data_IF_589650570957
#
_entry.id   IF_589650570957
#
_cell.length_a   1.000
_cell.length_b   1.000
_cell.length_c   1.000
_cell.angle_alpha   90.00
_cell.angle_beta   90.00
_cell.angle_gamma   90.00
#
_symmetry.space_group_name_H-M   'P 1'
#
loop_
_entity.id
_entity.type
_entity.pdbx_description
1 polymer ?
#
# COMPACT_ATOMS: atom_id res chain seq x y z
N UNK A 1 -49.46 -22.61 10.05
CA UNK A 1 -49.13 -21.97 8.99
C UNK A 1 -48.33 -20.94 9.05
N UNK A 2 -47.10 -21.19 9.20
CA UNK A 2 -46.52 -19.44 9.81
C UNK A 2 -45.92 -18.93 8.21
N UNK A 3 -46.04 -17.69 8.18
CA UNK A 3 -45.15 -17.22 6.59
C UNK A 3 -44.24 -17.44 6.52
N UNK A 4 -44.39 -17.62 4.86
CA UNK A 4 -43.14 -17.66 4.16
C UNK A 4 -42.45 -16.30 3.84
N UNK A 5 -42.45 -15.40 4.78
CA UNK A 5 -41.37 -14.21 4.66
C UNK A 5 -40.19 -15.14 3.45
N UNK A 6 -39.91 -14.33 2.57
CA UNK A 6 -38.91 -14.33 1.53
C UNK A 6 -37.77 -13.75 2.50
N UNK A 7 -36.97 -15.02 3.14
CA UNK A 7 -36.22 -14.88 4.29
C UNK A 7 -34.55 -14.38 3.30
N UNK A 8 -34.19 -13.13 3.21
CA UNK A 8 -33.06 -12.51 2.77
C UNK A 8 -31.46 -13.82 2.69
N UNK A 9 -31.28 -14.52 2.13
CA UNK A 9 -30.22 -14.92 1.92
C UNK A 9 -29.11 -14.20 2.87
N UNK A 10 -28.78 -13.05 2.96
CA UNK A 10 -28.01 -12.50 3.80
C UNK A 10 -28.46 -12.49 5.43
N UNK A 11 -29.69 -12.04 5.54
CA UNK A 11 -30.18 -12.33 6.85
C UNK A 11 -29.87 -13.60 7.77
N UNK A 12 -30.46 -14.60 6.31
CA UNK A 12 -30.04 -16.26 7.02
C UNK A 12 -28.56 -16.43 7.53
N UNK A 13 -27.61 -15.91 6.76
CA UNK A 13 -26.17 -16.03 6.56
C UNK A 13 -25.80 -15.58 8.45
N UNK A 14 -26.12 -14.48 8.31
CA UNK A 14 -25.96 -13.73 9.57
C UNK A 14 -26.83 -14.61 10.93
N UNK A 15 -28.05 -14.71 10.60
CA UNK A 15 -28.75 -15.82 11.52
C UNK A 15 -27.68 -16.86 12.02
N UNK A 16 -26.88 -17.80 11.02
CA UNK A 16 -26.24 -18.84 10.86
C UNK A 16 -25.13 -18.78 11.86
N UNK A 17 -24.35 -17.19 11.31
CA UNK A 17 -23.22 -17.08 12.27
C UNK A 17 -23.29 -16.53 13.29
N UNK A 18 -24.09 -15.92 13.93
CA UNK A 18 -24.40 -15.44 15.23
C UNK A 18 -24.70 -16.61 16.11
N UNK A 19 -25.65 -17.61 15.13
CA UNK A 19 -25.70 -19.18 16.11
C UNK A 19 -25.02 -19.96 15.91
N UNK A 20 -23.86 -20.09 15.66
CA UNK A 20 -22.98 -21.13 14.96
C UNK A 20 -23.70 -22.12 14.21
N UNK A 21 -24.48 -21.84 13.76
CA UNK A 21 -25.10 -23.11 12.63
C UNK A 21 -24.57 -23.30 11.54
N UNK A 22 -24.03 -24.50 10.77
CA UNK A 22 -23.36 -24.62 9.67
C UNK A 22 -24.47 -25.23 8.91
N UNK A 23 -24.36 -24.35 7.66
CA UNK A 23 -24.82 -24.70 6.49
C UNK A 23 -24.41 -25.60 5.25
N UNK A 24 -25.29 -26.01 5.03
CA UNK A 24 -24.69 -27.27 3.55
C UNK A 24 -24.42 -26.96 2.30
N UNK A 25 -23.26 -27.34 1.63
CA UNK A 25 -23.21 -27.06 0.24
C UNK A 25 -23.57 -28.06 -0.75
N UNK A 26 -24.27 -27.75 -1.49
CA UNK A 26 -24.65 -28.67 -2.59
C UNK A 26 -24.34 -28.40 -4.26
N UNK A 27 -24.04 -29.91 -4.69
CA UNK A 27 -23.77 -29.83 -5.98
C UNK A 27 -25.06 -29.45 -6.82
N UNK A 28 -24.72 -29.65 -8.25
CA UNK A 28 -26.33 -29.35 -9.07
C UNK A 28 -27.07 -30.57 -9.36
N UNK A 29 -26.82 -32.35 -8.65
CA UNK A 29 -27.47 -32.86 -8.35
C UNK A 29 -27.97 -32.96 -6.72
N UNK A 30 -27.83 -32.11 -6.08
CA UNK A 30 -28.27 -31.80 -4.76
C UNK A 30 -26.89 -32.90 -3.90
N UNK A 31 -25.82 -33.17 -3.78
CA UNK A 31 -25.46 -34.24 -3.20
C UNK A 31 -24.52 -33.48 -2.49
N UNK A 32 -24.33 -33.65 -1.32
CA UNK A 32 -23.41 -32.60 -0.19
C UNK A 32 -21.86 -32.68 -0.59
N UNK A 33 -21.36 -31.77 -0.43
CA UNK A 33 -19.97 -31.39 -1.23
C UNK A 33 -19.03 -30.76 -0.10
N UNK A 34 -17.92 -30.63 -0.14
CA UNK A 34 -16.95 -30.23 1.18
C UNK A 34 -16.59 -28.80 0.50
N UNK A 35 -16.46 -28.44 -0.34
CA UNK A 35 -15.63 -27.35 -1.17
C UNK A 35 -16.64 -26.54 -1.91
N UNK A 36 -16.59 -24.94 -1.92
CA UNK A 36 -17.27 -24.35 -1.86
C UNK A 36 -16.97 -23.79 -3.66
N UNK A 37 -16.15 -24.70 -4.10
CA UNK A 37 -16.14 -24.38 -5.66
C UNK A 37 -16.79 -25.79 -6.29
N UNK A 38 -17.25 -27.01 -5.86
CA UNK A 38 -18.07 -27.93 -6.62
C UNK A 38 -19.13 -27.50 -6.34
N UNK A 39 -19.86 -26.75 -5.28
CA UNK A 39 -20.84 -26.65 -4.91
C UNK A 39 -21.29 -25.70 -5.81
N UNK A 40 -22.96 -25.91 -6.24
CA UNK A 40 -23.64 -25.07 -6.69
C UNK A 40 -25.04 -24.39 -6.23
N UNK A 41 -25.20 -24.55 -4.93
CA UNK A 41 -26.20 -24.02 -3.94
C UNK A 41 -25.50 -24.24 -2.68
N UNK A 42 -26.32 -23.21 -1.85
CA UNK A 42 -26.26 -22.91 -0.59
C UNK A 42 -27.10 -23.55 -0.24
N UNK A 43 -26.97 -24.56 1.48
CA UNK A 43 -28.48 -24.71 1.91
C UNK A 43 -28.51 -23.96 3.46
N UNK A 44 -29.44 -23.45 3.56
CA UNK A 44 -29.68 -22.97 5.12
C UNK A 44 -31.56 -23.78 5.43
N UNK A 45 -30.91 -24.99 6.44
CA UNK A 45 -32.30 -25.82 6.58
C UNK A 45 -33.04 -26.07 5.49
N UNK A 46 -33.97 -25.60 5.34
CA UNK A 46 -35.06 -26.07 3.97
C UNK A 46 -34.79 -25.09 2.63
N UNK A 47 -34.32 -23.90 3.19
CA UNK A 47 -34.23 -23.25 2.08
C UNK A 47 -32.57 -23.26 1.81
N UNK A 48 -33.09 -22.96 0.02
CA UNK A 48 -31.49 -22.99 -0.87
C UNK A 48 -31.75 -22.35 -1.73
N UNK A 49 -30.42 -21.55 -1.89
CA UNK A 49 -30.20 -20.32 -2.85
C UNK A 49 -28.88 -20.81 -4.16
N UNK A 50 -28.98 -20.31 -4.60
CA UNK A 50 -27.44 -20.28 -5.64
C UNK A 50 -26.27 -18.96 -5.43
N UNK A 51 -25.34 -20.30 -5.03
CA UNK A 51 -24.25 -19.29 -5.06
C UNK A 51 -23.49 -18.30 -5.23
N UNK A 52 -24.02 -17.99 -6.94
CA UNK A 52 -23.48 -16.92 -7.48
C UNK A 52 -24.73 -15.85 -7.91
N UNK A 53 -25.56 -16.23 -6.66
CA UNK A 53 -27.06 -14.98 -6.95
C UNK A 53 -25.92 -13.81 -6.34
N UNK A 54 -26.53 -12.18 -6.83
CA UNK A 54 -25.71 -11.34 -6.66
C UNK A 54 -26.41 -10.74 -5.07
N UNK A 55 -26.17 -10.40 -4.19
CA UNK A 55 -26.61 -10.44 -2.81
C UNK A 55 -27.53 -8.36 -2.78
N UNK A 56 -28.29 -8.42 -3.03
CA UNK A 56 -29.01 -6.97 -3.07
C UNK A 56 -29.00 -5.96 -1.90
N UNK A 57 -28.69 -6.46 -0.73
CA UNK A 57 -29.09 -5.72 0.07
C UNK A 57 -27.56 -5.60 0.93
N UNK A 58 -26.25 -5.79 0.78
CA UNK A 58 -24.60 -5.80 1.00
C UNK A 58 -24.30 -5.05 -0.38
N UNK A 59 -23.94 -3.62 0.05
CA UNK A 59 -23.44 -2.66 -1.22
C UNK A 59 -21.79 -2.38 -0.47
N UNK A 60 -20.85 -2.84 -1.06
CA UNK A 60 -19.57 -2.33 -0.68
C UNK A 60 -19.25 -0.73 -0.79
N UNK A 61 -17.92 -0.31 -0.55
CA UNK A 61 -17.61 0.91 -0.63
C UNK A 61 -18.17 0.73 -2.40
N UNK A 62 -17.42 0.37 -3.15
CA UNK A 62 -17.64 0.29 -4.75
C UNK A 62 -19.20 0.39 -5.16
N UNK A 63 -20.05 0.19 -3.98
CA UNK A 63 -21.05 -0.08 -5.28
C UNK A 63 -21.45 -1.33 -5.54
N UNK A 64 -20.44 -2.25 -5.92
CA UNK A 64 -20.55 -3.68 -6.32
C UNK A 64 -21.45 -3.97 -5.11
N UNK A 65 -22.23 -5.21 -5.87
CA UNK A 65 -22.79 -6.43 -5.31
C UNK A 65 -21.86 -7.37 -5.96
N UNK A 66 -22.09 -8.14 -4.52
CA UNK A 66 -21.40 -9.59 -4.46
C UNK A 66 -22.10 -10.91 -4.75
N UNK A 67 -21.46 -12.08 -5.31
CA UNK A 67 -22.16 -13.39 -5.17
C UNK A 67 -22.23 -13.43 -3.41
N UNK A 68 -23.03 -14.42 -3.60
CA UNK A 68 -23.75 -14.71 -1.78
C UNK A 68 -22.09 -15.61 -1.56
N UNK A 69 -21.68 -16.28 -2.71
CA UNK A 69 -20.55 -17.37 -2.67
C UNK A 69 -19.13 -16.65 -2.31
N UNK A 70 -19.12 -15.69 -2.05
CA UNK A 70 -18.26 -14.46 -1.84
C UNK A 70 -18.59 -14.23 -0.45
N UNK A 71 -19.20 -13.53 -0.12
CA UNK A 71 -20.04 -13.34 1.25
C UNK A 71 -19.87 -14.60 2.40
N UNK A 72 -20.77 -15.64 1.70
CA UNK A 72 -20.20 -16.94 2.79
C UNK A 72 -18.49 -17.15 3.09
N UNK A 73 -17.74 -17.50 1.71
CA UNK A 73 -16.80 -17.69 2.10
C UNK A 73 -15.54 -17.08 3.05
N UNK A 74 -16.33 -15.80 2.97
CA UNK A 74 -15.46 -14.78 3.49
C UNK A 74 -16.15 -14.84 4.82
N UNK A 75 -16.82 -14.91 5.56
CA UNK A 75 -17.83 -15.31 6.52
C UNK A 75 -16.83 -16.89 7.73
N UNK A 76 -17.12 -17.78 6.59
CA UNK A 76 -16.69 -18.84 7.03
C UNK A 76 -14.84 -18.77 7.68
N UNK A 77 -14.01 -18.01 6.28
CA UNK A 77 -12.81 -18.14 6.82
C UNK A 77 -12.81 -16.64 7.85
N UNK A 78 -13.35 -16.20 8.59
CA UNK A 78 -13.67 -14.94 9.53
C UNK A 78 -12.21 -14.99 10.35
N UNK A 79 -11.89 -16.51 10.55
CA UNK A 79 -10.41 -16.86 11.53
C UNK A 79 -9.25 -16.68 10.72
N UNK A 80 -9.32 -16.42 9.60
CA UNK A 80 -8.04 -16.06 8.53
C UNK A 80 -7.39 -14.90 8.72
N UNK A 81 -6.30 -14.64 8.71
CA UNK A 81 -5.85 -13.26 8.26
C UNK A 81 -6.44 -12.76 6.67
N UNK A 82 -5.89 -11.64 6.54
CA UNK A 82 -6.66 -11.02 4.89
C UNK A 82 -5.44 -11.68 4.10
N UNK A 83 -3.50 -12.14 3.62
CA UNK A 83 -3.46 -12.56 3.09
C UNK A 83 -3.63 -14.15 3.15
N UNK A 84 -3.98 -14.99 4.00
CA UNK A 84 -4.53 -16.28 3.90
C UNK A 84 -5.71 -16.76 3.52
N UNK A 85 -6.69 -15.67 4.05
CA UNK A 85 -8.25 -15.13 3.20
C UNK A 85 -7.70 -15.39 1.49
N UNK A 86 -6.80 -14.62 1.05
CA UNK A 86 -6.62 -14.41 -0.26
C UNK A 86 -6.06 -15.65 -1.12
N UNK A 87 -4.90 -16.15 -0.29
CA UNK A 87 -4.95 -17.54 -0.67
C UNK A 87 -6.21 -18.85 -0.83
N UNK A 88 -6.95 -18.43 0.42
CA UNK A 88 -7.41 -19.00 0.16
C UNK A 88 -8.81 -18.77 -1.16
N UNK A 89 -8.80 -18.06 -1.51
CA UNK A 89 -9.91 -17.48 -2.29
C UNK A 89 -9.31 -17.82 -3.59
N UNK A 90 -7.97 -17.60 -3.35
CA UNK A 90 -7.44 -18.15 -5.09
C UNK A 90 -7.71 -19.58 -5.43
N UNK A 91 -7.87 -20.38 -4.47
CA UNK A 91 -7.71 -22.31 -4.54
C UNK A 91 -9.26 -22.36 -5.16
N UNK A 92 -9.95 -21.33 -4.37
CA UNK A 92 -11.20 -21.33 -4.89
C UNK A 92 -11.42 -20.79 -6.11
N UNK A 93 -10.73 -20.05 -6.88
CA UNK A 93 -10.71 -19.69 -7.85
C UNK A 93 -12.09 -18.48 -7.98
N UNK A 94 -11.95 -17.84 -6.95
CA UNK A 94 -12.94 -16.35 -7.24
C UNK A 94 -12.46 -15.56 -7.78
N UNK A 95 -13.45 -14.76 -9.19
CA UNK A 95 -13.24 -14.17 -9.64
C UNK A 95 -13.23 -12.85 -9.17
N UNK A 96 -14.13 -12.38 -8.07
CA UNK A 96 -14.24 -11.16 -7.14
C UNK A 96 -14.08 -11.22 -5.68
N UNK A 97 -13.40 -10.50 -5.21
CA UNK A 97 -13.15 -10.93 -3.88
C UNK A 97 -13.56 -9.16 -2.96
N UNK A 98 -13.58 -9.66 -1.56
CA UNK A 98 -13.78 -8.73 -0.99
C UNK A 98 -12.17 -8.02 -0.71
N UNK A 99 -12.25 -6.95 -1.22
CA UNK A 99 -11.26 -6.06 -0.31
C UNK A 99 -10.94 -6.21 1.15
N UNK A 100 -9.77 -5.48 2.00
CA UNK A 100 -9.79 -5.80 3.23
C UNK A 100 -10.56 -4.52 4.29
N UNK A 101 -11.67 -3.45 3.25
CA UNK A 101 -11.99 -2.69 4.64
C UNK A 101 -13.21 -3.84 3.91
N UNK A 102 -13.78 -3.92 2.70
CA UNK A 102 -15.34 -4.42 2.69
C UNK A 102 -15.13 -5.82 3.77
N UNK A 103 -14.09 -6.61 3.22
CA UNK A 103 -14.51 -8.07 3.81
C UNK A 103 -14.55 -7.39 5.61
N UNK A 104 -13.72 -6.59 6.38
CA UNK A 104 -13.90 -6.05 7.56
C UNK A 104 -15.44 -5.59 8.28
N UNK A 105 -16.13 -4.75 7.29
CA UNK A 105 -17.44 -3.90 7.34
C UNK A 105 -18.23 -5.60 7.07
N UNK A 106 -18.35 -6.18 6.41
CA UNK A 106 -18.71 -7.42 5.78
C UNK A 106 -18.83 -8.45 7.36
N UNK A 107 -17.58 -8.70 7.78
CA UNK A 107 -17.38 -9.58 9.27
C UNK A 107 -18.31 -8.87 10.50
N UNK A 108 -17.78 -7.38 10.17
CA UNK A 108 -18.34 -6.64 11.39
C UNK A 108 -20.52 -6.97 11.48
N UNK A 109 -20.86 -6.37 10.38
CA UNK A 109 -21.86 -6.69 10.40
C UNK A 109 -22.75 -8.10 10.40
N UNK A 110 -22.09 -9.28 10.10
CA UNK A 110 -22.59 -10.33 10.11
C UNK A 110 -22.44 -11.15 11.81
N UNK A 111 -21.84 -10.33 12.04
CA UNK A 111 -21.20 -10.65 13.66
C UNK A 111 -22.46 -9.53 14.39
N UNK A 112 -23.18 -9.27 14.08
CA UNK A 112 -23.76 -7.99 14.40
C UNK A 112 -23.81 -6.26 15.24
N UNK A 113 -21.94 -6.39 15.03
CA UNK A 113 -21.34 -5.24 15.71
C UNK A 113 -21.98 -4.21 14.99
N UNK A 114 -22.07 -4.30 13.69
CA UNK A 114 -22.77 -3.12 12.97
C UNK A 114 -24.00 -3.00 12.04
N UNK A 115 -25.27 -2.21 12.24
CA UNK A 115 -25.89 -2.58 11.59
C UNK A 115 -25.43 -2.43 9.69
N UNK A 116 -26.55 -2.33 9.06
CA UNK A 116 -26.02 -2.28 7.41
C UNK A 116 -26.21 -0.35 7.35
N UNK A 117 -25.41 -0.31 6.06
CA UNK A 117 -25.33 1.23 5.92
C UNK A 117 -26.45 1.65 5.13
N UNK A 118 -27.54 0.82 4.64
CA UNK A 118 -28.53 1.39 3.79
C UNK A 118 -29.80 1.51 4.78
N UNK A 119 -30.01 0.95 6.27
CA UNK A 119 -31.20 1.27 7.35
C UNK A 119 -31.29 2.57 7.52
N UNK A 120 -30.37 3.30 7.72
CA UNK A 120 -30.01 4.80 8.30
C UNK A 120 -29.22 5.79 7.59
N UNK A 121 -29.87 6.81 7.31
CA UNK A 121 -29.32 8.27 6.97
C UNK A 121 -28.06 8.08 7.47
N UNK A 122 -27.61 8.89 5.69
CA UNK A 122 -26.25 9.36 5.77
C UNK A 122 -25.51 10.46 6.75
N UNK A 123 -26.25 10.57 7.82
CA UNK A 123 -25.24 11.49 9.23
C UNK A 123 -25.31 10.85 10.06
N UNK A 124 -24.04 10.31 10.38
CA UNK A 124 -23.48 9.87 11.72
C UNK A 124 -22.18 9.50 11.81
N UNK A 125 -20.92 10.36 10.72
CA UNK A 125 -19.43 9.68 11.99
C UNK A 125 -19.48 11.23 12.63
N UNK A 126 -20.54 11.38 14.00
CA UNK A 126 -20.77 11.66 15.00
C UNK A 126 -19.99 10.87 16.16
N UNK A 127 -18.71 11.44 16.46
CA UNK A 127 -17.97 10.68 17.39
C UNK A 127 -18.88 10.58 18.41
N UNK A 128 -18.66 9.63 19.11
CA UNK A 128 -18.94 9.30 20.61
C UNK A 128 -18.03 9.78 21.41
N UNK A 129 -18.55 10.84 21.54
CA UNK A 129 -17.92 12.32 22.85
C UNK A 129 -18.49 10.96 23.91
N UNK A 130 -18.03 10.47 24.66
CA UNK A 130 -18.75 10.00 26.13
C UNK A 130 -18.41 11.08 26.93
N UNK A 131 -19.45 11.37 27.66
CA UNK A 131 -20.14 12.77 28.65
C UNK A 131 -19.82 12.75 29.57
N UNK A 132 -18.02 13.21 29.63
CA UNK A 132 -17.73 13.43 30.81
C UNK A 132 -18.49 15.13 31.38
N UNK A 133 -18.37 15.08 33.01
CA UNK A 133 -19.08 16.06 33.24
C UNK A 133 -18.49 17.47 33.23
N UNK A 134 -19.30 18.60 32.64
CA UNK A 134 -19.36 20.00 31.90
C UNK A 134 -18.54 20.63 33.18
N UNK A 135 -16.81 20.85 33.34
CA UNK A 135 -16.23 21.74 34.11
C UNK A 135 -16.14 22.87 32.40
N UNK A 136 -16.00 24.06 33.32
CA UNK A 136 -16.52 25.58 32.55
C UNK A 136 -15.18 25.96 31.79
N UNK A 137 -14.61 25.36 30.96
CA UNK A 137 -13.12 26.26 29.95
C UNK A 137 -13.95 25.90 28.26
N UNK A 138 -15.01 26.19 27.96
CA UNK A 138 -15.55 26.53 26.59
C UNK A 138 -14.82 27.42 25.79
N UNK A 139 -14.31 28.55 26.66
CA UNK A 139 -13.97 29.76 25.44
C UNK A 139 -12.34 29.18 25.31
N UNK A 140 -11.63 28.19 25.82
CA UNK A 140 -10.19 27.80 25.17
C UNK A 140 -10.18 27.00 24.32
N UNK A 141 -11.42 25.60 24.08
CA UNK A 141 -11.90 24.86 23.05
C UNK A 141 -11.68 25.28 21.87
N UNK A 142 -12.88 26.33 21.67
CA UNK A 142 -13.47 27.07 20.50
C UNK A 142 -11.79 27.84 20.02
N UNK A 143 -11.47 28.45 20.88
CA UNK A 143 -9.93 29.14 19.87
C UNK A 143 -9.09 27.91 19.15
N UNK A 144 -8.79 27.34 20.25
CA UNK A 144 -7.80 26.09 20.18
C UNK A 144 -8.67 25.41 18.95
N UNK A 145 -9.45 24.95 18.56
CA UNK A 145 -10.20 24.71 17.45
C UNK A 145 -10.05 25.30 16.22
N UNK A 146 -10.39 26.58 16.27
CA UNK A 146 -10.35 27.99 15.18
C UNK A 146 -9.08 27.61 14.19
N UNK A 147 -7.74 27.45 15.38
CA UNK A 147 -6.73 27.80 15.24
C UNK A 147 -6.10 26.67 14.56
N UNK A 148 -6.58 25.25 14.91
CA UNK A 148 -6.26 23.97 14.34
C UNK A 148 -6.58 23.81 12.79
N UNK A 149 -7.61 24.45 12.36
CA UNK A 149 -8.48 24.85 11.69
C UNK A 149 -7.77 25.59 10.40
N UNK A 150 -7.39 26.46 11.29
CA UNK A 150 -6.47 28.07 10.01
C UNK A 150 -5.41 26.96 10.07
N UNK A 151 -4.78 26.26 10.75
CA UNK A 151 -3.12 25.36 10.31
C UNK A 151 -3.25 24.65 9.25
N UNK A 152 -4.54 23.98 9.38
CA UNK A 152 -4.64 22.62 8.60
C UNK A 152 -4.91 23.18 7.22
N UNK A 153 -5.87 24.37 7.31
CA UNK A 153 -6.33 25.45 5.52
C UNK A 153 -4.78 25.80 4.92
N UNK A 154 -4.10 26.40 6.39
CA UNK A 154 -2.82 26.57 5.47
C UNK A 154 -1.74 25.64 4.84
N UNK A 155 -1.80 24.95 5.52
CA UNK A 155 -0.90 23.58 4.97
C UNK A 155 -1.67 23.14 3.33
N UNK A 156 -2.88 22.79 3.44
CA UNK A 156 -3.47 22.35 2.14
C UNK A 156 -3.39 23.77 0.98
N UNK A 157 -3.15 25.35 1.41
CA UNK A 157 -2.75 25.85 0.18
C UNK A 157 -1.52 25.74 0.17
N UNK A 158 -0.54 25.70 1.03
CA UNK A 158 0.70 25.36 0.73
C UNK A 158 1.18 24.10 -0.07
N UNK A 159 0.38 23.44 -0.32
CA UNK A 159 0.30 21.35 -0.71
C UNK A 159 -0.30 22.34 -2.35
N UNK A 160 -1.12 23.15 -2.29
CA UNK A 160 -1.90 23.08 -3.51
C UNK A 160 -0.84 24.09 -4.41
N UNK A 161 -0.27 25.04 -3.99
CA UNK A 161 0.67 26.01 -4.73
C UNK A 161 2.16 24.83 -5.11
N UNK A 162 2.04 23.71 -4.24
CA UNK A 162 3.51 23.15 -4.39
C UNK A 162 3.15 22.11 -5.86
N UNK A 163 1.82 21.41 -5.60
CA UNK A 163 1.30 20.71 -6.64
C UNK A 163 1.22 21.54 -7.61
N UNK A 164 0.41 22.63 -7.95
CA UNK A 164 0.16 23.50 -9.16
C UNK A 164 1.55 24.07 -10.22
N UNK A 165 2.71 24.31 -9.24
CA UNK A 165 4.57 24.44 -9.15
C UNK A 165 5.24 22.93 -9.77
N UNK A 166 4.86 21.85 -9.19
CA UNK A 166 5.19 20.91 -9.75
C UNK A 166 4.80 20.44 -11.40
N UNK A 167 3.40 20.33 -11.66
CA UNK A 167 2.45 20.36 -12.35
C UNK A 167 3.08 21.54 -13.91
N UNK A 168 3.58 22.44 -13.30
CA UNK A 168 4.06 23.13 -14.29
C UNK A 168 5.07 23.35 -14.69
N UNK A 169 6.05 22.54 -13.77
CA UNK A 169 7.48 22.20 -14.13
C UNK A 169 7.47 21.20 -14.85
N UNK A 170 6.45 19.96 -14.58
CA UNK A 170 6.46 18.66 -15.50
C UNK A 170 6.00 18.97 -17.01
N UNK A 171 4.85 19.87 -17.10
CA UNK A 171 4.36 20.34 -18.35
C UNK A 171 5.34 21.20 -19.18
N UNK A 172 6.49 22.01 -18.14
CA UNK A 172 7.09 22.20 -18.95
C UNK A 172 8.45 21.19 -19.78
N UNK A 173 8.71 20.55 -18.27
CA UNK A 173 9.22 19.33 -18.61
C UNK A 173 9.41 18.33 -19.57
N UNK A 174 7.55 18.33 -20.28
CA UNK A 174 7.17 17.41 -21.02
C UNK A 174 7.12 17.52 -22.75
N UNK A 175 8.46 18.70 -23.04
CA UNK A 175 8.91 19.07 -24.08
C UNK A 175 10.60 18.34 -24.16
N UNK A 176 10.44 17.07 -23.72
CA UNK A 176 12.13 16.87 -22.94
C UNK A 176 12.58 15.67 -24.60
N UNK A 177 13.57 16.35 -24.62
CA UNK A 177 13.86 15.83 -26.20
C UNK A 177 14.08 14.21 -26.39
N UNK A 178 14.46 13.45 -25.06
CA UNK A 178 14.37 12.39 -24.54
C UNK A 178 13.41 10.97 -25.22
N UNK A 179 12.06 11.83 -24.81
CA UNK A 179 10.47 11.39 -25.11
C UNK A 179 10.40 10.92 -26.55
N UNK A 180 11.14 11.90 -27.36
CA UNK A 180 10.95 11.79 -28.75
C UNK A 180 12.18 10.45 -29.12
N UNK A 181 12.99 10.55 -28.64
CA UNK A 181 14.01 9.77 -28.91
C UNK A 181 13.76 8.26 -28.41
N UNK A 182 12.95 7.51 -27.46
CA UNK A 182 12.10 6.72 -27.01
C UNK A 182 11.02 5.86 -28.09
N UNK A 183 10.68 6.57 -28.53
CA UNK A 183 9.15 6.85 -30.02
C UNK A 183 9.85 6.13 -31.02
N UNK A 184 11.25 6.49 -31.46
CA UNK A 184 11.78 6.38 -32.83
C UNK A 184 12.14 5.14 -33.16
N UNK A 185 11.39 4.52 -34.07
CA UNK A 185 11.36 2.71 -34.23
C UNK A 185 12.09 2.21 -34.68
N UNK A 186 13.79 3.33 -35.43
CA UNK A 186 14.75 2.72 -35.37
C UNK A 186 15.34 1.80 -34.72
N UNK A 187 15.44 0.71 -34.55
CA UNK A 187 15.84 -0.42 -33.96
C UNK A 187 17.35 -0.41 -33.43
N UNK A 188 18.13 0.41 -33.53
CA UNK A 188 19.34 0.68 -34.30
C UNK A 188 20.23 1.59 -33.19
N UNK A 189 20.60 1.10 -32.20
CA UNK A 189 21.70 1.99 -31.21
C UNK A 189 22.24 3.45 -31.18
N UNK A 190 22.00 4.21 -30.76
CA UNK A 190 22.33 5.35 -29.96
C UNK A 190 21.94 6.13 -28.52
N UNK A 191 21.95 5.11 -28.00
CA UNK A 191 21.80 5.87 -26.27
C UNK A 191 23.04 6.50 -25.64
N UNK A 192 23.44 7.08 -26.74
CA UNK A 192 24.48 7.80 -26.10
C UNK A 192 23.89 9.29 -25.57
N UNK A 193 22.82 9.73 -26.14
CA UNK A 193 22.48 11.50 -26.07
C UNK A 193 21.66 10.91 -24.56
N UNK A 194 20.82 9.92 -24.32
CA UNK A 194 20.29 9.54 -23.03
C UNK A 194 21.04 9.38 -21.86
N UNK A 195 22.68 8.72 -22.55
CA UNK A 195 23.46 8.75 -21.01
C UNK A 195 24.32 9.75 -20.70
N UNK A 196 24.44 10.60 -22.06
CA UNK A 196 24.55 12.10 -21.68
C UNK A 196 23.65 13.52 -20.85
N UNK A 197 22.31 12.92 -21.40
CA UNK A 197 21.26 13.55 -20.64
C UNK A 197 21.03 13.03 -19.41
N UNK A 198 21.52 12.26 -18.90
CA UNK A 198 21.49 11.35 -17.55
C UNK A 198 22.60 11.88 -16.42
N UNK A 199 23.65 12.07 -17.14
CA UNK A 199 24.52 12.61 -16.61
C UNK A 199 24.69 14.07 -16.17
N UNK A 200 24.10 14.66 -17.17
CA UNK A 200 23.74 15.99 -16.52
C UNK A 200 22.74 16.41 -15.51
N UNK A 201 22.05 15.38 -15.27
CA UNK A 201 20.81 15.40 -14.60
C UNK A 201 20.72 14.90 -13.75
N UNK A 202 21.65 13.93 -13.51
CA UNK A 202 21.46 12.72 -11.92
C UNK A 202 23.38 13.02 -11.62
N UNK A 203 24.24 13.56 -12.33
CA UNK A 203 25.68 13.61 -11.90
C UNK A 203 25.67 15.84 -11.48
N UNK A 204 25.25 16.18 -12.74
CA UNK A 204 25.93 17.65 -12.39
C UNK A 204 24.96 18.55 -11.79
N UNK A 205 23.67 17.94 -11.42
CA UNK A 205 22.44 18.97 -10.73
C UNK A 205 23.09 18.74 -9.38
N UNK A 206 24.07 17.83 -9.00
CA UNK A 206 24.60 17.99 -7.39
C UNK A 206 25.42 19.06 -7.31
N UNK A 207 25.97 19.66 -8.48
CA UNK A 207 27.08 20.59 -8.34
C UNK A 207 26.68 22.00 -8.83
N UNK A 208 25.46 22.31 -8.88
CA UNK A 208 25.07 23.78 -8.78
C UNK A 208 24.54 24.23 -7.39
N UNK A 209 23.72 23.34 -6.59
CA UNK A 209 23.51 23.40 -5.09
C UNK A 209 24.84 23.57 -4.06
N UNK A 210 26.38 23.75 -4.63
CA UNK A 210 27.19 24.18 -3.66
C UNK A 210 28.11 25.45 -4.26
N UNK A 211 27.32 26.41 -5.08
CA UNK A 211 28.31 27.17 -5.23
C UNK A 211 26.69 28.56 -6.03
N UNK A 212 26.89 29.32 -5.03
CA UNK A 212 26.11 30.52 -5.34
C UNK A 212 24.07 30.67 -5.04
N UNK A 213 23.56 30.69 -4.15
CA UNK A 213 23.03 31.99 -4.09
C UNK A 213 22.75 32.16 -2.46
N UNK A 214 23.15 32.84 -1.49
CA UNK A 214 22.84 33.71 -0.44
C UNK A 214 21.62 33.73 -0.78
N UNK A 215 20.02 32.91 -0.36
CA UNK A 215 19.32 33.84 0.00
C UNK A 215 18.94 34.98 0.92
N UNK A 216 18.94 36.05 0.92
CA UNK A 216 19.12 37.35 2.07
C UNK A 216 17.90 37.00 2.98
N UNK A 217 18.46 37.63 4.12
CA UNK A 217 17.82 37.19 5.50
C UNK A 217 16.74 37.17 5.81
N UNK A 218 15.64 36.27 5.88
CA UNK A 218 14.61 36.26 6.92
C UNK A 218 14.74 36.90 8.71
N UNK A 219 14.49 38.12 8.67
CA UNK A 219 14.66 38.15 10.08
C UNK A 219 14.16 37.03 10.94
N UNK A 220 14.66 36.41 11.83
CA UNK A 220 13.86 35.67 13.06
C UNK A 220 13.84 36.73 13.87
N UNK A 221 12.39 37.47 14.48
CA UNK A 221 12.17 38.08 15.64
C UNK A 221 11.99 36.58 16.52
N UNK A 222 12.91 36.43 17.62
CA UNK A 222 12.66 35.92 18.58
C UNK A 222 11.61 36.28 19.83
N UNK A 223 10.26 35.70 19.80
CA UNK A 223 10.18 36.04 20.99
C UNK A 223 10.36 35.30 22.46
N UNK A 224 10.40 36.44 23.44
CA UNK A 224 11.26 36.17 24.38
C UNK A 224 11.04 34.90 25.41
N UNK A 225 9.20 34.61 25.71
CA UNK A 225 8.49 33.54 26.33
C UNK A 225 8.58 32.30 25.64
N UNK A 226 9.21 31.91 25.90
CA UNK A 226 8.94 30.22 25.49
C UNK A 226 10.54 29.17 25.48
N UNK A 227 10.81 29.54 27.33
CA UNK A 227 10.99 28.37 28.30
C UNK A 227 10.02 27.26 28.57
N UNK A 228 9.92 26.38 27.10
CA UNK A 228 9.92 24.44 27.95
C UNK A 228 10.93 24.18 27.61
N UNK A 229 11.24 23.45 28.63
CA UNK A 229 13.03 22.17 28.62
C UNK A 229 12.17 20.90 27.20
N UNK A 230 12.35 20.97 26.24
CA UNK A 230 12.24 20.06 25.37
C UNK A 230 13.67 19.34 25.23
N UNK A 231 14.27 18.52 25.68
CA UNK A 231 15.61 17.76 25.31
C UNK A 231 16.33 18.08 23.97
N UNK A 232 17.44 18.32 24.33
CA UNK A 232 18.92 18.95 23.68
C UNK A 232 19.58 17.25 22.80
N UNK A 233 18.60 16.11 23.29
CA UNK A 233 19.67 15.41 22.75
C UNK A 233 19.37 14.32 21.38
N UNK A 234 18.89 15.56 20.45
CA UNK A 234 18.92 14.63 19.16
C UNK A 234 19.90 15.90 18.38
N UNK A 235 20.74 16.16 18.44
CA UNK A 235 22.10 16.13 17.57
C UNK A 235 22.77 15.12 17.29
N UNK A 236 22.06 14.33 16.31
CA UNK A 236 22.42 13.18 16.09
C UNK A 236 23.63 14.07 14.93
N UNK A 237 24.92 13.40 15.55
CA UNK A 237 26.00 13.87 14.38
C UNK A 237 26.00 13.44 13.09
N UNK A 238 25.71 14.26 12.26
CA UNK A 238 25.90 13.92 10.84
C UNK A 238 27.17 13.50 10.60
N UNK A 239 27.18 11.98 10.85
CA UNK A 239 28.35 11.19 10.56
C UNK A 239 28.52 11.29 8.65
N UNK A 240 29.80 11.19 8.26
CA UNK A 240 30.64 11.35 7.07
C UNK A 240 29.38 9.84 6.38
N UNK A 241 28.92 10.55 4.95
CA UNK A 241 27.73 9.65 4.13
C UNK A 241 28.51 8.34 3.96
N UNK A 242 28.06 7.56 4.72
CA UNK A 242 28.33 5.91 4.73
C UNK A 242 27.68 5.69 3.16
N UNK A 243 28.89 4.29 2.85
CA UNK A 243 28.37 4.14 1.08
C UNK A 243 27.00 3.95 0.88
N UNK A 244 26.46 4.30 -0.04
CA UNK A 244 24.91 4.02 -0.67
C UNK A 244 24.61 2.55 -0.41
N UNK A 245 23.59 1.75 0.38
CA UNK A 245 23.31 0.56 0.74
C UNK A 245 22.23 0.74 -0.15
N UNK A 246 22.36 -0.77 -1.38
CA UNK A 246 21.19 -0.91 -1.94
C UNK A 246 20.79 -2.20 -1.93
N UNK A 247 19.64 -2.23 -1.50
CA UNK A 247 18.53 -3.57 -1.10
C UNK A 247 18.02 -4.66 -2.68
N UNK A 248 18.93 -5.28 -2.96
CA UNK A 248 18.31 -6.55 -4.00
C UNK A 248 16.98 -7.59 -3.25
N UNK A 249 16.25 -7.54 -3.85
CA UNK A 249 15.03 -8.47 -3.55
C UNK A 249 15.45 -10.18 -3.49
N UNK A 250 15.40 -10.81 -2.90
CA UNK A 250 16.10 -12.36 -2.24
C UNK A 250 15.40 -13.18 -3.21
N UNK A 251 14.56 -12.46 -4.00
CA UNK A 251 13.12 -13.76 -4.82
C UNK A 251 14.53 -14.40 -5.97
N UNK A 252 14.23 -15.48 -6.25
CA UNK A 252 14.79 -16.58 -7.70
C UNK A 252 14.01 -15.40 -8.72
N UNK A 253 12.93 -15.03 -8.54
CA UNK A 253 12.05 -14.52 -9.76
C UNK A 253 12.76 -13.31 -10.39
N UNK A 254 13.65 -12.68 -9.91
CA UNK A 254 13.94 -11.48 -9.69
C UNK A 254 14.88 -11.29 -10.80
N UNK A 255 14.97 -10.13 -11.58
CA UNK A 255 15.92 -10.18 -12.76
C UNK A 255 17.25 -9.73 -12.05
N UNK A 256 17.45 -9.11 -11.42
CA UNK A 256 18.69 -8.82 -10.45
C UNK A 256 18.43 -9.41 -9.28
N UNK A 257 19.91 -10.33 -8.78
CA UNK A 257 19.85 -11.12 -7.52
C UNK A 257 20.95 -10.90 -6.98
N UNK A 258 21.50 -11.03 -5.91
CA UNK A 258 22.43 -11.37 -5.78
C UNK A 258 23.80 -12.42 -6.21
N UNK A 259 23.03 -13.10 -6.86
CA UNK A 259 23.93 -13.83 -7.70
C UNK A 259 24.75 -13.36 -9.20
N UNK A 260 23.77 -12.70 -9.51
CA UNK A 260 24.02 -12.16 -11.18
C UNK A 260 24.66 -10.65 -10.92
N UNK A 261 24.37 -9.49 -9.72
CA UNK A 261 24.94 -8.64 -9.83
C UNK A 261 25.85 -7.71 -9.54
N UNK A 262 27.10 -8.60 -9.65
CA UNK A 262 28.40 -8.31 -9.50
C UNK A 262 28.66 -8.43 -11.08
N UNK A 263 28.66 -9.39 -11.94
CA UNK A 263 28.86 -9.62 -13.51
C UNK A 263 27.93 -8.43 -14.16
N UNK A 264 26.90 -8.04 -13.70
CA UNK A 264 26.05 -7.36 -14.30
C UNK A 264 26.10 -5.54 -14.37
N UNK A 265 27.23 -5.12 -13.06
CA UNK A 265 27.57 -4.38 -12.69
C UNK A 265 28.76 -3.47 -12.55
N UNK A 266 29.80 -4.36 -12.73
CA UNK A 266 31.33 -4.70 -12.76
C UNK A 266 31.68 -5.16 -14.25
N UNK A 267 31.39 -6.02 -14.68
CA UNK A 267 31.68 -6.81 -15.96
C UNK A 267 30.85 -6.13 -17.10
N UNK A 268 29.31 -5.71 -17.03
CA UNK A 268 28.61 -5.08 -17.94
C UNK A 268 28.04 -6.11 -18.82
N UNK A 269 27.99 -7.15 -18.47
CA UNK A 269 27.27 -8.72 -18.62
C UNK A 269 26.57 -9.49 -17.62
N UNK A 270 25.02 -9.75 -18.34
CA UNK A 270 23.72 -10.03 -17.80
C UNK A 270 23.96 -11.75 -17.62
N UNK A 271 24.14 -12.72 -16.56
CA UNK A 271 23.98 -14.29 -16.40
C UNK A 271 22.72 -14.32 -15.82
N UNK A 272 22.22 -15.67 -16.49
CA UNK A 272 20.85 -16.08 -15.65
C UNK A 272 21.55 -16.78 -14.45
N UNK A 273 20.59 -16.46 -13.16
CA UNK A 273 20.92 -16.80 -11.81
C UNK A 273 20.87 -18.35 -12.16
N UNK A 274 20.13 -19.33 -12.64
CA UNK A 274 20.15 -20.65 -13.00
C UNK A 274 21.89 -20.95 -13.21
N UNK A 275 22.36 -20.63 -14.08
CA UNK A 275 23.86 -20.77 -14.24
C UNK A 275 24.85 -20.72 -13.35
N UNK A 276 24.67 -19.11 -12.25
CA UNK A 276 25.22 -19.18 -11.17
C UNK A 276 25.10 -19.46 -10.12
N UNK A 277 23.97 -20.35 -10.00
CA UNK A 277 23.87 -20.96 -8.23
C UNK A 277 24.30 -22.41 -8.32
N UNK A 278 25.14 -23.27 -9.78
CA UNK A 278 25.85 -24.27 -9.21
C UNK A 278 27.19 -24.25 -9.10
N UNK A 279 27.58 -23.15 -9.89
CA UNK A 279 28.99 -22.93 -9.85
C UNK A 279 29.35 -21.68 -8.87
N UNK A 280 28.78 -21.11 -8.14
CA UNK A 280 28.68 -19.64 -7.01
C UNK A 280 28.11 -19.79 -5.95
N UNK A 281 28.52 -20.16 -4.94
CA UNK A 281 28.21 -19.48 -3.71
C UNK A 281 27.40 -18.14 -3.57
N UNK A 282 26.23 -17.92 -2.63
CA UNK A 282 25.56 -16.82 -2.60
C UNK A 282 26.16 -16.18 -1.90
N UNK A 283 26.50 -14.92 -2.00
CA UNK A 283 27.05 -13.35 -1.18
C UNK A 283 25.54 -12.96 -0.99
N UNK A 284 25.52 -12.59 0.90
CA UNK A 284 24.59 -11.94 1.30
C UNK A 284 24.73 -10.07 1.39
N UNK A 285 26.09 -10.04 1.04
CA UNK A 285 26.58 -8.98 1.05
C UNK A 285 27.68 -8.21 -0.08
N UNK A 286 27.58 -7.48 -1.03
CA UNK A 286 28.69 -7.89 -2.03
C UNK A 286 28.34 -5.74 -2.08
N UNK A 287 30.43 -5.06 -1.95
CA UNK A 287 30.43 -4.03 -2.43
C UNK A 287 31.60 -4.22 -3.76
N UNK A 288 30.44 -2.84 -4.38
CA UNK A 288 31.31 -3.01 -6.18
C UNK A 288 31.71 -1.31 -5.71
N UNK A 289 32.83 -1.05 -6.45
CA UNK A 289 33.37 0.28 -6.73
C UNK A 289 33.35 0.47 -8.56
N UNK A 290 32.48 1.29 -8.59
CA UNK A 290 32.09 2.04 -9.75
C UNK A 290 32.52 3.59 -10.37
N UNK A 291 33.56 4.10 -11.25
CA UNK A 291 33.84 5.53 -10.88
C UNK A 291 34.27 6.45 -9.72
N UNK A 292 35.48 5.22 -8.68
CA UNK A 292 35.56 6.11 -7.34
C UNK A 292 34.41 6.03 -6.36
N UNK A 293 33.13 5.23 -6.48
CA UNK A 293 32.28 5.18 -6.02
C UNK A 293 32.01 3.91 -5.15
N UNK A 294 31.93 3.79 -4.12
CA UNK A 294 31.62 2.04 -3.38
C UNK A 294 30.69 2.17 -3.15
N UNK A 295 28.98 1.20 -3.72
CA UNK A 295 28.34 1.14 -3.06
C UNK A 295 27.53 -0.73 -2.50
N UNK A 296 27.21 -0.50 -1.42
CA UNK A 296 26.99 -2.00 -0.73
C UNK A 296 25.70 -2.19 -1.28
N UNK A 297 25.79 -3.63 -1.37
CA UNK A 297 24.45 -4.45 -1.63
C UNK A 297 24.32 -5.29 -0.94
N UNK A 298 22.65 -5.76 -0.73
CA UNK A 298 22.79 -7.07 0.30
C UNK A 298 20.81 -7.45 0.28
N UNK A 299 20.61 -8.43 0.67
CA UNK A 299 19.82 -9.04 0.26
C UNK A 299 18.47 -9.32 1.67
N UNK A 300 19.25 -9.06 2.42
CA UNK A 300 18.89 -9.31 4.03
C UNK A 300 18.82 -7.65 4.64
N UNK A 301 17.63 -7.87 5.42
CA UNK A 301 17.46 -6.50 6.09
C UNK A 301 17.58 -6.41 7.77
N UNK A 302 18.16 -7.57 8.11
CA UNK A 302 18.50 -8.18 9.47
C UNK A 302 19.25 -7.77 10.54
N UNK A 303 20.50 -7.38 9.77
CA UNK A 303 21.68 -6.40 9.76
C UNK A 303 21.39 -5.01 9.93
N UNK A 304 20.63 -4.62 9.56
CA UNK A 304 20.14 -2.68 9.14
C UNK A 304 19.67 -1.84 10.87
N UNK A 305 20.67 -0.97 11.13
CA UNK A 305 20.13 -0.52 11.95
C UNK A 305 18.95 0.84 11.74
N UNK A 306 18.49 1.14 12.09
CA UNK A 306 17.32 2.35 12.26
C UNK A 306 18.27 3.77 11.46
N UNK A 307 19.12 3.31 11.61
CA UNK A 307 20.25 4.64 10.80
C UNK A 307 20.31 4.15 9.25
N UNK A 308 20.68 3.42 9.41
CA UNK A 308 20.91 2.92 8.04
C UNK A 308 19.88 2.67 7.03
N UNK A 309 18.75 2.98 7.01
CA UNK A 309 17.16 2.97 6.67
C UNK A 309 16.63 4.62 5.79
N UNK A 310 17.83 5.41 6.92
CA UNK A 310 17.72 6.78 6.41
C UNK A 310 18.63 7.32 5.36
N UNK A 311 20.25 6.25 5.10
CA UNK A 311 20.33 6.19 3.85
C UNK A 311 20.03 5.47 2.37
N UNK A 312 19.22 4.73 2.85
CA UNK A 312 18.69 4.17 1.79
C UNK A 312 17.92 4.69 0.55
N UNK A 313 18.70 4.45 -0.32
CA UNK A 313 18.38 5.23 -1.95
C UNK A 313 17.45 4.56 -2.80
N UNK A 314 18.03 3.20 -3.15
CA UNK A 314 16.92 2.56 -4.20
C UNK A 314 16.63 1.03 -3.82
N UNK A 315 15.18 0.72 -3.83
CA UNK A 315 14.68 -0.48 -4.01
C UNK A 315 14.72 -0.74 -5.37
N UNK A 316 15.49 -1.94 -5.64
CA UNK A 316 15.24 -2.49 -6.55
C UNK A 316 14.06 -3.10 -6.85
N UNK A 317 12.93 -2.63 -7.26
CA UNK A 317 11.76 -3.63 -7.75
C UNK A 317 11.73 -3.60 -9.11
N UNK A 318 12.11 -4.84 -9.47
CA UNK A 318 12.01 -5.53 -10.82
C UNK A 318 11.00 -6.75 -11.21
N UNK A 319 9.57 -6.41 -10.88
CA UNK A 319 8.21 -6.79 -11.46
C UNK A 319 8.31 -6.43 -13.01
N UNK A 320 9.13 -7.30 -14.11
CA UNK A 320 8.60 -6.93 -15.53
C UNK A 320 7.37 -8.40 -15.13
N UNK A 321 5.96 -7.72 -15.73
CA UNK A 321 4.95 -8.46 -15.50
C UNK A 321 5.42 -8.91 -17.50
#
# INVERSE_FOLDING_TARGET
MTDSKETDPLQLLKHYTANNLTSQLLDQSYNVVSKLQDATYIQFDSLRFDKNMLATSFQGLSQQNFPLSVLYHATTTRDLDFTKYNEDATEEKFTIRLNYTERKQWLSFVSGSSPLANDSDRNLFGKTSEKRRHDNSVDNDHQNAVEIKRHKKARFEKDKIWMENYLKEYQSASNWPWEESLESKDKEENYSQFIQYADLYFLKAKSRDLSAQERPGHPRTSDPYARTHYRSDVRQSLKTPKNPLILVPPSPSAFVTMYNIKQLLQDARFEEQANLRDNQKREHFIKICRNGKTYEFTDSVDNLQQSDWLEYKILMNTYIE
#
